data_IF_196832603668
#
_entry.id   IF_196832603668
#
_cell.length_a   1.000
_cell.length_b   1.000
_cell.length_c   1.000
_cell.angle_alpha   90.00
_cell.angle_beta   90.00
_cell.angle_gamma   90.00
#
_symmetry.space_group_name_H-M   'P 1'
#
loop_
_entity.id
_entity.type
_entity.pdbx_description
1 polymer ?
#
# COMPACT_ATOMS: atom_id res chain seq x y z
N UNK A 1 -3.04 14.77 -13.91
CA UNK A 1 -4.26 13.99 -13.66
C UNK A 1 -3.40 12.80 -13.06
N UNK A 2 -3.98 12.52 -12.03
CA UNK A 2 -3.50 11.33 -10.93
C UNK A 2 -4.40 10.32 -11.41
N UNK A 3 -3.50 9.31 -12.01
CA UNK A 3 -3.98 8.22 -12.97
C UNK A 3 -4.33 6.78 -11.80
N UNK A 4 -5.18 7.09 -10.49
CA UNK A 4 -5.61 6.14 -9.39
C UNK A 4 -6.38 5.84 -9.12
N UNK A 5 -7.57 6.38 -9.67
CA UNK A 5 -9.00 6.74 -9.39
C UNK A 5 -9.78 5.13 -9.78
N UNK A 6 -8.90 3.96 -9.44
CA UNK A 6 -9.61 2.92 -9.59
C UNK A 6 -10.86 2.56 -8.38
N UNK A 7 -12.22 1.94 -8.18
CA UNK A 7 -12.27 1.99 -6.98
C UNK A 7 -11.87 0.57 -6.60
N UNK A 8 -12.08 0.37 -4.72
CA UNK A 8 -10.96 -0.77 -4.41
C UNK A 8 -11.77 -1.83 -4.63
N UNK A 9 -13.10 -1.81 -4.91
CA UNK A 9 -13.56 -2.86 -5.78
C UNK A 9 -12.95 -3.48 -6.80
N UNK A 10 -12.34 -2.73 -7.71
CA UNK A 10 -11.32 -2.87 -8.77
C UNK A 10 -10.01 -3.57 -8.71
N UNK A 11 -9.68 -3.00 -7.55
CA UNK A 11 -7.77 -3.26 -7.15
C UNK A 11 -8.03 -4.29 -6.71
N UNK A 12 -8.93 -4.82 -5.86
CA UNK A 12 -9.41 -6.26 -5.06
C UNK A 12 -7.86 -5.69 -3.95
N UNK A 13 -7.75 -4.93 -3.46
CA UNK A 13 -6.85 -4.53 -2.49
C UNK A 13 -6.30 -3.11 -2.39
N UNK A 14 -5.77 -2.90 -1.39
CA UNK A 14 -5.31 -1.40 -1.01
C UNK A 14 -3.72 -1.16 -1.83
N UNK A 15 -3.63 -0.14 -2.69
CA UNK A 15 -2.93 0.09 -3.83
C UNK A 15 -1.78 1.04 -3.32
N UNK A 16 -0.85 0.82 -3.64
CA UNK A 16 0.39 1.86 -3.31
C UNK A 16 0.38 2.97 -4.16
N UNK A 17 0.41 4.02 -3.53
CA UNK A 17 0.01 5.60 -4.08
C UNK A 17 1.13 5.86 -4.59
N UNK A 18 2.30 5.71 -4.44
CA UNK A 18 3.69 6.63 -4.73
C UNK A 18 5.04 4.98 -4.73
N UNK A 19 5.84 5.36 -5.50
CA UNK A 19 7.20 4.79 -5.43
C UNK A 19 6.85 3.99 -6.91
N UNK A 20 8.00 3.24 -7.32
CA UNK A 20 8.11 1.88 -8.18
C UNK A 20 6.92 1.26 -8.68
N UNK A 21 6.21 0.83 -7.68
CA UNK A 21 4.92 0.08 -7.81
C UNK A 21 4.00 0.94 -7.09
N UNK A 22 3.75 2.29 -7.70
CA UNK A 22 2.54 2.44 -7.70
C UNK A 22 1.69 2.10 -8.43
N UNK A 23 -0.02 2.08 -8.32
CA UNK A 23 -1.00 1.78 -8.69
C UNK A 23 -1.04 0.01 -8.30
N UNK A 24 0.42 -0.49 -8.13
CA UNK A 24 -0.12 -2.13 -7.65
C UNK A 24 -0.62 -2.19 -6.37
N UNK A 25 -1.23 -3.18 -5.81
CA UNK A 25 -1.38 -3.66 -5.31
C UNK A 25 -0.55 -3.69 -4.02
N UNK A 26 -0.46 -3.15 -2.50
CA UNK A 26 0.33 -3.86 -1.87
C UNK A 26 0.32 -5.58 -1.18
N UNK A 27 1.83 -5.92 -0.88
CA UNK A 27 2.13 -6.89 -0.66
C UNK A 27 0.91 -7.98 0.68
N UNK A 28 0.12 -8.90 0.28
CA UNK A 28 -0.43 -9.90 1.08
C UNK A 28 0.43 -10.64 2.25
N UNK A 29 0.18 -10.76 2.93
CA UNK A 29 1.08 -11.54 4.14
C UNK A 29 0.30 -13.27 4.28
N UNK A 30 0.75 -13.80 4.87
CA UNK A 30 0.52 -15.12 4.67
C UNK A 30 -0.49 -15.33 5.62
N UNK A 31 -0.93 -14.73 6.66
CA UNK A 31 -2.52 -14.96 7.33
C UNK A 31 -3.31 -13.84 6.28
N UNK A 32 -3.24 -13.56 5.12
CA UNK A 32 -4.34 -12.69 4.64
C UNK A 32 -4.55 -11.08 4.41
N UNK A 33 -3.45 -10.75 5.87
CA UNK A 33 -3.65 -9.33 6.22
C UNK A 33 -2.68 -8.54 5.00
N UNK A 34 -3.13 -7.34 4.63
CA UNK A 34 -2.24 -6.49 3.98
C UNK A 34 -1.35 -5.78 4.57
N UNK A 35 0.49 -5.65 4.29
CA UNK A 35 1.22 -4.66 5.03
C UNK A 35 0.60 -3.17 4.81
N UNK A 36 0.58 -3.00 5.99
CA UNK A 36 0.48 -1.66 6.27
C UNK A 36 1.51 -0.96 6.05
N UNK A 37 0.96 0.78 5.10
CA UNK A 37 1.92 1.83 5.18
C UNK A 37 2.63 2.05 6.43
N UNK A 38 4.13 2.14 6.19
CA UNK A 38 5.05 2.59 7.56
C UNK A 38 4.82 3.45 8.13
N UNK A 39 4.19 4.64 8.07
CA UNK A 39 3.53 5.48 8.60
C UNK A 39 2.44 5.18 9.33
N UNK A 40 1.72 4.10 9.12
CA UNK A 40 0.88 3.24 9.82
C UNK A 40 1.25 2.55 11.40
N UNK A 41 2.33 2.25 10.73
CA UNK A 41 3.31 1.20 11.83
C UNK A 41 2.90 1.97 13.57
N UNK A 42 3.00 3.13 13.78
CA UNK A 42 3.60 3.91 14.67
C UNK A 42 5.01 3.97 14.50
N UNK A 43 5.60 3.42 14.24
CA UNK A 43 7.40 3.14 14.72
C UNK A 43 8.03 4.45 13.92
N UNK A 44 8.63 4.93 14.24
CA UNK A 44 9.65 6.28 13.45
C UNK A 44 10.93 5.36 12.41
N UNK A 45 11.10 5.68 11.72
CA UNK A 45 12.44 4.98 10.98
C UNK A 45 13.67 5.04 11.64
N UNK A 46 14.03 4.73 12.41
CA UNK A 46 15.21 4.10 13.27
C UNK A 46 16.15 5.27 12.33
N UNK A 47 16.96 6.70 12.52
CA UNK A 47 17.87 6.88 11.98
C UNK A 47 19.11 6.35 12.44
N UNK A 48 20.12 5.78 11.50
CA UNK A 48 21.41 5.47 11.22
C UNK A 48 21.84 6.76 11.48
#
# INVERSE_FOLDING_TARGET
MNKNSKSPRETHGPVVKTGPTSGQNRSRRSDGAWRKKRSDAGVSRKKS
#
